data_IF_275122638206
#
_entry.id   IF_275122638206
#
_cell.length_a   1.000
_cell.length_b   1.000
_cell.length_c   1.000
_cell.angle_alpha   90.00
_cell.angle_beta   90.00
_cell.angle_gamma   90.00
#
_symmetry.space_group_name_H-M   'P 1'
#
loop_
_entity.id
_entity.type
_entity.pdbx_description
1 polymer ?
#
# COMPACT_ATOMS: atom_id res chain seq x y z
N UNK A 1 -19.63 15.22 -12.16
CA UNK A 1 -18.95 14.62 -10.87
C UNK A 1 -17.82 16.01 -10.75
N UNK A 2 -17.92 16.38 -9.55
CA UNK A 2 -17.08 17.35 -9.08
C UNK A 2 -15.86 17.16 -8.64
N UNK A 3 -14.14 17.24 -9.28
CA UNK A 3 -13.25 16.61 -8.87
C UNK A 3 -13.18 17.03 -7.22
N UNK A 4 -13.11 16.07 -6.12
CA UNK A 4 -12.72 16.64 -4.85
C UNK A 4 -11.58 16.75 -5.04
N UNK A 5 -10.31 17.30 -4.00
CA UNK A 5 -9.18 17.78 -4.16
C UNK A 5 -9.13 16.72 -2.99
N UNK A 6 -8.50 15.42 -2.93
CA UNK A 6 -7.84 14.68 -1.82
C UNK A 6 -6.55 15.89 -0.89
N UNK A 7 -6.91 15.44 -0.35
CA UNK A 7 -5.76 15.51 0.82
C UNK A 7 -4.30 14.26 0.48
N UNK A 8 -4.25 13.47 -0.17
CA UNK A 8 -3.25 12.75 -0.48
C UNK A 8 -2.05 13.50 -1.26
N UNK A 9 -2.67 14.90 -2.08
CA UNK A 9 -1.95 15.58 -3.37
C UNK A 9 -1.05 16.23 -2.43
N UNK A 10 -1.55 16.76 -1.27
CA UNK A 10 -0.64 17.51 -0.15
C UNK A 10 0.17 17.15 0.40
N UNK A 11 0.99 15.77 0.14
CA UNK A 11 2.09 15.03 1.11
C UNK A 11 3.18 15.80 0.14
N UNK A 12 4.23 16.50 0.77
CA UNK A 12 4.97 17.23 0.51
C UNK A 12 6.14 16.96 -0.51
N UNK A 13 6.64 15.80 -0.53
CA UNK A 13 8.00 14.77 -0.68
C UNK A 13 6.65 14.26 -2.25
N UNK A 14 7.62 14.62 -3.28
CA UNK A 14 7.34 14.08 -4.50
C UNK A 14 7.25 12.48 -4.85
N UNK A 15 8.22 11.94 -4.59
CA UNK A 15 8.29 10.51 -4.84
C UNK A 15 7.42 9.61 -4.01
N UNK A 16 7.01 10.54 -2.74
CA UNK A 16 5.98 9.90 -1.71
C UNK A 16 4.54 9.61 -1.97
N UNK A 17 4.24 11.14 -2.76
CA UNK A 17 3.23 11.70 -3.13
C UNK A 17 2.59 10.23 -4.37
N UNK A 18 4.11 10.78 -5.48
CA UNK A 18 3.78 9.83 -6.79
C UNK A 18 3.34 8.09 -6.12
N UNK A 19 4.05 7.61 -5.34
CA UNK A 19 4.02 6.21 -4.92
C UNK A 19 2.28 5.93 -4.10
N UNK A 20 1.74 7.10 -3.57
CA UNK A 20 0.14 7.03 -3.39
C UNK A 20 -1.04 6.98 -4.22
N UNK A 21 -0.31 7.76 -5.67
CA UNK A 21 -1.02 8.21 -6.72
C UNK A 21 -0.87 6.63 -7.28
N UNK A 22 0.34 5.82 -7.15
CA UNK A 22 0.35 4.69 -8.14
C UNK A 22 -0.37 3.52 -7.69
N UNK A 23 -0.12 3.84 -6.16
CA UNK A 23 -0.99 2.84 -5.28
C UNK A 23 -3.60 2.99 -5.76
N UNK A 24 -3.45 4.35 -5.54
CA UNK A 24 -4.57 4.82 -5.92
C UNK A 24 -5.02 4.01 -7.46
N UNK A 25 -4.09 4.48 -8.14
CA UNK A 25 -4.70 4.56 -9.83
C UNK A 25 -4.16 2.93 -10.16
N UNK A 26 -3.82 1.64 -9.53
CA UNK A 26 -3.73 0.66 -9.99
C UNK A 26 -1.58 0.31 -10.98
N UNK A 27 -1.29 1.88 -10.43
CA UNK A 27 -0.14 1.76 -11.66
C UNK A 27 1.54 1.71 -11.07
N UNK A 28 0.91 0.53 -10.29
CA UNK A 28 2.26 0.08 -9.35
C UNK A 28 2.88 -1.35 -9.93
N UNK A 29 3.84 -1.89 -9.12
CA UNK A 29 4.73 -2.97 -10.25
C UNK A 29 4.67 -4.09 -9.60
N UNK A 30 2.78 -4.15 -8.60
CA UNK A 30 2.95 -5.56 -7.55
C UNK A 30 2.21 -6.95 -9.04
N UNK A 31 2.40 -7.83 -9.02
CA UNK A 31 2.24 -9.12 -9.91
C UNK A 31 0.91 -8.72 -9.94
N UNK A 32 0.10 -8.56 -9.04
CA UNK A 32 -1.71 -8.64 -9.37
C UNK A 32 -2.10 -7.58 -10.49
N UNK A 33 -1.16 -6.39 -10.76
CA UNK A 33 -1.52 -5.38 -11.68
C UNK A 33 -0.78 -5.34 -12.80
N UNK A 34 0.74 -6.29 -12.78
CA UNK A 34 1.05 -5.98 -13.82
C UNK A 34 0.75 -7.67 -14.65
N UNK A 35 0.42 -8.83 -13.99
CA UNK A 35 0.29 -10.16 -15.14
C UNK A 35 -1.03 -10.23 -15.24
N UNK A 36 -2.03 -9.15 -15.03
CA UNK A 36 -2.96 -9.54 -15.22
C UNK A 36 -4.08 -8.92 -16.81
N UNK A 37 -2.57 -8.20 -17.51
CA UNK A 37 -2.72 -7.66 -18.55
C UNK A 37 -2.18 -8.60 -19.27
N UNK A 38 -2.46 -9.25 -20.49
CA UNK A 38 -1.83 -9.84 -21.77
C UNK A 38 -1.04 -8.59 -22.07
N UNK A 39 0.38 -9.18 -22.09
CA UNK A 39 1.76 -8.55 -22.82
C UNK A 39 1.79 -9.52 -24.02
N UNK A 40 3.28 -9.09 -25.02
CA UNK A 40 3.53 -9.50 -26.11
C UNK A 40 3.85 -10.94 -26.21
N UNK A 41 3.60 -11.69 -26.61
CA UNK A 41 3.73 -13.36 -25.87
C UNK A 41 3.09 -13.93 -24.77
N UNK A 42 2.73 -13.10 -23.72
CA UNK A 42 2.35 -14.15 -22.79
C UNK A 42 0.73 -13.07 -22.34
N UNK A 43 0.12 -14.66 -22.30
CA UNK A 43 -1.42 -14.39 -21.77
C UNK A 43 -1.51 -13.50 -20.16
N UNK A 44 -2.95 -13.30 -20.25
CA UNK A 44 -3.50 -12.82 -18.73
C UNK A 44 -2.80 -13.89 -17.59
N UNK A 45 -2.05 -13.72 -16.34
CA UNK A 45 -2.46 -14.77 -15.21
C UNK A 45 -3.05 -14.76 -14.55
N UNK A 46 -4.03 -15.83 -14.49
CA UNK A 46 -5.15 -15.79 -13.45
C UNK A 46 -4.45 -15.59 -11.92
N UNK A 47 -5.41 -14.50 -11.14
CA UNK A 47 -5.46 -13.82 -9.99
C UNK A 47 -4.16 -14.69 -8.57
N UNK A 48 -5.19 -15.84 -8.63
CA UNK A 48 -4.95 -17.02 -7.89
C UNK A 48 -2.88 -17.62 -8.15
N UNK A 49 -2.32 -17.08 -9.66
CA UNK A 49 -0.90 -17.31 -10.13
C UNK A 49 -0.05 -15.90 -9.85
N UNK A 50 -1.01 -15.07 -9.16
CA UNK A 50 0.09 -14.15 -9.13
C UNK A 50 0.77 -13.62 -7.55
N UNK A 51 1.03 -14.93 -7.15
CA UNK A 51 1.79 -14.76 -5.98
C UNK A 51 2.77 -14.11 -5.45
N UNK A 52 2.89 -13.39 -4.38
CA UNK A 52 4.12 -13.04 -3.77
C UNK A 52 5.60 -13.17 -3.92
N UNK A 53 6.27 -12.06 -4.66
CA UNK A 53 7.32 -12.28 -4.84
C UNK A 53 8.63 -12.67 -3.94
N UNK A 54 8.08 -12.24 -2.71
CA UNK A 54 8.74 -12.59 -1.37
C UNK A 54 8.20 -13.89 -0.24
N UNK A 55 6.85 -13.66 -0.45
CA UNK A 55 6.24 -15.12 0.78
C UNK A 55 6.07 -16.78 -0.06
N UNK A 56 5.66 -16.58 -1.46
CA UNK A 56 5.18 -17.29 -3.01
C UNK A 56 4.59 -17.92 -2.10
N UNK A 57 3.66 -17.43 -1.20
CA UNK A 57 2.20 -18.24 -0.34
C UNK A 57 0.97 -17.36 -0.95
N UNK A 58 0.56 -15.92 -0.95
CA UNK A 58 -0.33 -15.43 -1.02
C UNK A 58 -0.21 -14.51 -2.12
N UNK A 59 -1.63 -13.98 -2.83
CA UNK A 59 -1.40 -12.94 -3.99
C UNK A 59 -0.53 -11.69 -3.75
N UNK A 60 0.30 -11.22 -4.46
CA UNK A 60 0.59 -10.28 -4.78
C UNK A 60 -0.02 -9.24 -4.76
N UNK A 61 -0.90 -9.01 -3.96
CA UNK A 61 -2.10 -7.47 -3.87
C UNK A 61 -1.72 -6.13 -2.94
N UNK A 62 -2.14 -5.13 -3.03
CA UNK A 62 -1.42 -4.35 -2.12
C UNK A 62 -1.94 -5.10 -0.47
N UNK A 63 -2.98 -5.12 -0.56
CA UNK A 63 -3.18 -5.84 1.14
C UNK A 63 -2.44 -6.76 2.03
N UNK A 64 -1.94 -7.35 0.98
CA UNK A 64 -0.70 -8.33 1.30
C UNK A 64 0.69 -7.81 1.51
N UNK A 65 0.82 -7.13 0.70
CA UNK A 65 2.03 -6.34 0.23
C UNK A 65 2.22 -5.23 1.49
N UNK A 66 0.83 -5.01 1.94
CA UNK A 66 1.30 -3.53 2.69
C UNK A 66 1.31 -4.01 4.31
N UNK A 67 0.10 -5.08 4.47
CA UNK A 67 -0.30 -5.62 6.17
C UNK A 67 0.27 -6.52 6.16
N UNK A 68 0.51 -8.37 5.04
CA UNK A 68 0.55 -9.20 5.88
C UNK A 68 1.92 -9.76 5.00
N UNK A 69 2.46 -9.48 4.42
CA UNK A 69 3.92 -10.14 3.66
C UNK A 69 4.51 -10.16 4.64
N UNK A 70 5.03 -11.35 5.23
CA UNK A 70 6.19 -12.20 6.43
C UNK A 70 7.49 -12.36 5.47
N UNK A 71 7.73 -12.94 4.14
CA UNK A 71 8.75 -13.13 3.37
C UNK A 71 10.03 -11.72 2.99
N UNK A 72 10.07 -11.21 4.14
CA UNK A 72 11.30 -10.18 4.49
C UNK A 72 11.03 -9.37 5.39
N UNK A 73 12.66 -9.74 6.15
CA UNK A 73 12.73 -8.69 7.48
C UNK A 73 12.66 -7.14 7.24
N UNK A 74 12.74 -7.07 6.08
CA UNK A 74 12.94 -5.17 5.97
C UNK A 74 10.70 -4.84 5.87
N UNK A 75 10.22 -5.63 5.39
CA UNK A 75 9.02 -5.39 5.37
C UNK A 75 8.14 -5.58 6.91
N UNK A 76 8.54 -6.07 7.22
CA UNK A 76 8.58 -6.82 8.46
C UNK A 76 8.77 -5.34 9.59
N UNK A 77 9.99 -4.52 9.34
CA UNK A 77 10.64 -3.61 10.29
C UNK A 77 9.87 -2.33 9.70
N UNK A 78 9.47 -2.08 8.49
CA UNK A 78 8.76 -1.00 7.79
C UNK A 78 7.43 -0.95 8.79
N UNK A 79 6.81 -2.35 8.81
CA UNK A 79 4.89 -2.67 8.73
C UNK A 79 5.39 -1.88 10.58
N UNK A 80 6.48 -2.19 11.27
CA UNK A 80 6.61 -1.94 12.96
C UNK A 80 7.03 -0.66 13.16
N UNK A 81 7.37 0.17 12.22
CA UNK A 81 7.67 1.11 11.97
C UNK A 81 6.70 2.36 11.64
N UNK A 82 6.14 1.68 10.86
CA UNK A 82 4.28 2.15 10.28
C UNK A 82 3.68 2.18 11.49
N UNK A 83 3.24 1.20 12.42
CA UNK A 83 2.61 0.58 12.67
C UNK A 83 2.55 2.11 14.17
N UNK A 84 4.48 2.14 14.98
CA UNK A 84 4.59 3.13 16.03
C UNK A 84 4.07 4.23 15.44
N UNK A 85 4.78 4.87 14.44
CA UNK A 85 4.33 6.21 14.26
C UNK A 85 3.11 6.76 13.66
N UNK A 86 2.02 5.45 13.39
CA UNK A 86 0.25 5.90 13.41
C UNK A 86 -0.29 5.67 14.76
N UNK A 87 0.14 4.98 15.69
CA UNK A 87 -0.45 4.77 16.68
C UNK A 87 0.25 6.27 17.94
N UNK A 88 1.31 6.59 17.65
CA UNK A 88 1.89 7.99 18.19
C UNK A 88 0.90 8.80 17.61
N UNK A 89 0.91 9.33 16.40
CA UNK A 89 -0.32 9.92 16.03
C UNK A 89 -2.08 10.20 15.62
N UNK A 90 -2.46 8.72 16.46
CA UNK A 90 -3.53 8.28 16.58
C UNK A 90 -4.64 9.09 17.63
N UNK A 91 -5.57 9.37 16.96
CA UNK A 91 -6.60 9.71 18.27
C UNK A 91 -7.18 8.28 18.10
N UNK A 92 -7.81 7.98 20.22
CA UNK A 92 -8.71 7.43 19.93
C UNK A 92 -9.18 6.50 18.95
N UNK A 93 -10.60 7.43 19.07
CA UNK A 93 -11.56 7.19 17.73
C UNK A 93 -10.82 6.83 16.34
N UNK A 94 -9.67 7.78 15.96
CA UNK A 94 -9.17 6.73 14.28
C UNK A 94 -8.52 5.28 14.53
N UNK A 95 -8.15 4.93 15.96
CA UNK A 95 -7.79 3.84 16.69
C UNK A 95 -8.52 2.95 16.19
N UNK A 96 -9.63 3.51 16.81
CA UNK A 96 -10.80 2.13 16.49
C UNK A 96 -11.09 1.74 15.21
N UNK A 97 -11.36 2.72 14.60
CA UNK A 97 -11.94 2.67 13.21
C UNK A 97 -10.61 1.54 12.52
N UNK A 98 -9.15 2.00 13.09
CA UNK A 98 -8.28 0.70 12.07
C UNK A 98 -8.34 -0.45 12.71
N UNK A 99 -9.05 -0.74 14.09
CA UNK A 99 -9.23 -1.56 15.26
C UNK A 99 -10.48 -2.38 13.95
N UNK A 100 -11.22 -1.92 13.76
CA UNK A 100 -12.69 -2.06 13.21
C UNK A 100 -12.51 -2.29 11.77
N UNK A 101 -11.41 -2.44 11.37
CA UNK A 101 -11.59 -2.20 9.93
C UNK A 101 -11.34 -4.16 9.31
N UNK A 102 -11.91 -4.26 8.46
CA UNK A 102 -12.70 -5.85 8.52
C UNK A 102 -11.31 -6.18 7.44
N UNK A 103 -11.06 -5.55 6.70
CA UNK A 103 -9.76 -5.75 5.39
C UNK A 103 -8.43 -5.06 5.29
N UNK A 104 -7.22 -5.13 5.04
CA UNK A 104 -6.10 -4.44 4.71
C UNK A 104 -6.50 -3.57 3.75
N UNK A 105 -7.77 -3.56 2.91
CA UNK A 105 -8.00 -2.15 1.98
C UNK A 105 -8.83 -1.45 2.52
N UNK A 106 -9.51 -1.88 3.49
CA UNK A 106 -10.16 -0.73 4.25
C UNK A 106 -9.50 -0.45 5.34
N UNK A 107 -8.20 -0.51 5.85
CA UNK A 107 -7.06 -0.20 6.52
C UNK A 107 -6.71 1.07 5.68
N UNK A 108 -6.21 1.26 4.36
CA UNK A 108 -6.04 1.90 3.05
C UNK A 108 -6.73 3.38 3.29
N UNK A 109 -8.35 2.83 3.26
CA UNK A 109 -9.36 3.68 2.98
C UNK A 109 -8.73 5.17 4.10
N UNK A 110 -9.15 3.62 5.67
CA UNK A 110 -9.06 4.30 6.93
C UNK A 110 -7.90 5.85 7.03
N UNK A 111 -6.60 5.10 6.58
CA UNK A 111 -5.13 6.18 6.46
C UNK A 111 -5.74 6.91 5.26
N UNK A 112 -6.00 7.08 4.25
CA UNK A 112 -6.24 7.78 3.17
C UNK A 112 -7.20 9.04 3.71
N UNK A 113 -8.59 8.43 4.18
CA UNK A 113 -9.68 9.46 4.90
C UNK A 113 -9.21 10.16 6.40
N UNK A 114 -8.06 10.06 7.28
CA UNK A 114 -7.34 10.91 8.15
C UNK A 114 -7.17 12.64 7.62
N UNK A 115 -7.34 13.12 8.85
CA UNK A 115 -7.82 14.71 8.36
C UNK A 115 -6.38 15.08 8.52
N UNK A 116 -5.26 14.14 9.67
CA UNK A 116 -4.31 14.29 9.87
C UNK A 116 -3.33 14.34 8.60
N UNK A 117 -2.58 15.29 8.03
CA UNK A 117 -1.44 15.15 7.10
C UNK A 117 -0.11 14.73 7.51
N UNK A 118 -0.48 14.57 8.91
CA UNK A 118 1.21 13.45 9.10
C UNK A 118 0.58 11.91 9.16
N UNK A 119 -0.40 11.49 9.19
CA UNK A 119 -1.05 9.68 8.64
C UNK A 119 -0.90 9.78 7.66
N UNK A 120 -1.41 10.95 6.57
CA UNK A 120 -1.47 10.86 5.35
C UNK A 120 0.27 10.49 4.83
N UNK A 121 0.77 11.13 5.43
CA UNK A 121 2.48 11.50 4.91
C UNK A 121 2.93 9.96 5.34
N UNK A 122 2.88 9.52 6.67
CA UNK A 122 3.14 8.38 7.30
C UNK A 122 2.97 7.45 6.15
N UNK A 123 1.82 7.12 5.80
CA UNK A 123 1.28 6.19 4.45
C UNK A 123 1.76 6.53 3.32
N UNK A 124 2.35 7.38 2.98
CA UNK A 124 2.79 7.73 1.56
C UNK A 124 4.31 7.97 1.91
N UNK A 125 4.67 7.67 2.38
CA UNK A 125 6.89 7.26 3.02
C UNK A 125 6.46 5.77 2.90
N UNK A 126 5.67 5.05 3.81
CA UNK A 126 5.67 3.70 3.90
C UNK A 126 5.06 2.72 2.57
N UNK A 127 4.55 3.60 1.93
CA UNK A 127 3.95 3.07 0.59
C UNK A 127 5.37 3.08 -0.54
N UNK A 128 5.87 4.28 -0.30
CA UNK A 128 6.79 4.21 -0.95
C UNK A 128 8.41 3.18 -0.95
N UNK A 129 8.35 3.35 0.18
CA UNK A 129 9.60 2.47 0.74
C UNK A 129 9.60 1.16 0.40
N UNK A 130 7.92 0.41 0.45
CA UNK A 130 7.38 -0.98 0.27
C UNK A 130 7.65 -0.84 -0.89
N UNK A 131 6.97 -0.30 -1.99
CA UNK A 131 7.05 -0.36 -3.69
C UNK A 131 8.77 -0.46 -3.81
N UNK A 132 9.46 0.65 -3.25
CA UNK A 132 10.94 0.12 -3.62
C UNK A 132 11.60 -1.13 -3.29
N UNK A 133 10.68 -1.81 -2.57
CA UNK A 133 11.64 -3.36 -1.69
C UNK A 133 10.92 -4.14 -3.50
N UNK A 134 9.94 -3.91 -3.37
CA UNK A 134 9.23 -5.01 -4.65
C UNK A 134 9.74 -4.71 -6.05
N UNK A 135 9.86 -3.37 -6.36
CA UNK A 135 10.77 -2.39 -7.57
C UNK A 135 12.24 -3.31 -7.51
N UNK A 136 13.32 -4.09 -6.40
CA UNK A 136 14.66 -4.68 -6.35
C UNK A 136 14.03 -5.58 -7.10
N UNK A 137 12.79 -6.58 -6.90
CA UNK A 137 12.61 -8.44 -7.35
C UNK A 137 12.32 -8.59 -8.63
N UNK A 138 12.46 -9.31 -9.38
CA UNK A 138 11.67 -9.11 -10.81
C UNK A 138 10.80 -9.25 -10.94
#
# INVERSE_FOLDING_TARGET
>A
PVASFHSYLNVPIPAHRKALVQLLTSSHTLAIEVLRWSECRRPPVPRSQCLCRFCLSEVEDVAHVLWYCDGSQSLEDLRSDFSQTVFLLATSHFADLLKSAASGFEVIHVLLGADDMKIVGALAKYVFNVFRIFSTVP
#
